data_IF_334046494070
#
_entry.id   IF_334046494070
#
_cell.length_a   1.000
_cell.length_b   1.000
_cell.length_c   1.000
_cell.angle_alpha   90.00
_cell.angle_beta   90.00
_cell.angle_gamma   90.00
#
_symmetry.space_group_name_H-M   'P 1'
#
loop_
_entity.id
_entity.type
_entity.pdbx_description
1 polymer ?
#
# COMPACT_ATOMS: atom_id res chain seq x y z
N UNK A 1 14.06 5.02 -23.68
CA UNK A 1 13.58 6.08 -22.74
C UNK A 1 14.07 5.88 -21.54
N UNK A 2 13.56 6.66 -20.70
CA UNK A 2 13.93 6.35 -19.30
C UNK A 2 12.40 5.97 -18.95
N UNK A 3 12.25 5.54 -17.75
CA UNK A 3 10.78 4.60 -17.88
C UNK A 3 10.06 5.65 -16.65
N UNK A 4 10.94 6.25 -15.53
CA UNK A 4 10.11 7.45 -14.64
C UNK A 4 11.36 8.57 -14.37
N UNK A 5 10.78 9.56 -14.55
CA UNK A 5 11.55 11.07 -13.94
C UNK A 5 10.84 11.75 -13.39
N UNK A 6 10.78 11.28 -11.71
CA UNK A 6 10.53 12.36 -10.89
C UNK A 6 11.34 13.15 -10.52
N UNK A 7 11.13 14.51 -10.11
CA UNK A 7 11.54 15.61 -10.08
C UNK A 7 11.66 15.98 -8.77
N UNK A 8 12.19 15.85 -7.49
CA UNK A 8 12.27 15.62 -6.11
C UNK A 8 12.78 17.20 -5.64
N UNK A 9 12.67 18.17 -5.04
CA UNK A 9 13.33 19.10 -4.59
C UNK A 9 13.57 19.00 -3.09
N UNK A 10 13.85 20.37 -2.35
CA UNK A 10 13.82 20.54 -1.06
C UNK A 10 12.54 20.68 -0.06
N UNK A 11 11.98 21.35 -0.85
CA UNK A 11 10.17 21.90 -0.44
C UNK A 11 9.57 20.70 -0.46
N UNK A 12 9.80 19.89 -1.73
CA UNK A 12 8.71 18.17 -1.65
C UNK A 12 8.81 17.36 -0.70
N UNK A 13 10.59 17.12 0.13
CA UNK A 13 10.91 16.45 0.93
C UNK A 13 10.55 17.45 2.56
N UNK A 14 10.31 18.31 2.78
CA UNK A 14 9.68 19.00 3.93
C UNK A 14 8.08 19.13 3.84
N UNK A 15 7.23 18.89 2.96
CA UNK A 15 6.21 18.33 2.17
C UNK A 15 5.80 16.75 3.22
N UNK A 16 6.44 16.10 2.14
CA UNK A 16 6.43 14.77 2.56
C UNK A 16 6.55 14.74 3.58
N UNK A 17 7.61 14.83 4.12
CA UNK A 17 8.00 15.02 6.04
C UNK A 17 6.85 14.97 7.07
N UNK A 18 6.31 16.47 6.67
CA UNK A 18 5.02 16.67 7.29
C UNK A 18 3.50 16.39 6.97
N UNK A 19 3.43 15.87 6.03
CA UNK A 19 1.96 15.35 5.16
C UNK A 19 1.91 13.65 4.95
N UNK A 20 2.72 13.39 5.27
CA UNK A 20 3.16 11.53 4.78
C UNK A 20 2.99 11.35 3.57
N UNK A 21 2.67 12.14 2.52
CA UNK A 21 2.42 11.98 1.27
C UNK A 21 2.76 13.38 0.23
N UNK A 22 2.83 12.78 -0.93
CA UNK A 22 3.41 13.61 -1.87
C UNK A 22 2.78 13.12 -3.48
N UNK A 23 1.72 14.06 -4.34
CA UNK A 23 1.51 13.94 -5.54
C UNK A 23 2.82 13.92 -6.47
N UNK A 24 3.02 12.98 -7.09
CA UNK A 24 4.10 13.18 -8.49
C UNK A 24 3.03 13.04 -9.07
N UNK A 25 3.53 14.12 -10.38
CA UNK A 25 3.32 14.13 -11.56
C UNK A 25 3.90 13.84 -12.92
N UNK A 26 3.35 13.20 -13.88
CA UNK A 26 4.40 12.45 -14.52
C UNK A 26 5.15 11.52 -14.47
N UNK A 27 5.58 10.96 -13.26
CA UNK A 27 7.01 10.53 -12.82
C UNK A 27 6.82 9.39 -13.91
N UNK A 28 5.67 7.84 -14.26
CA UNK A 28 6.06 7.25 -14.67
C UNK A 28 5.78 7.25 -16.59
N UNK A 29 6.31 6.73 -17.38
CA UNK A 29 6.24 6.90 -18.98
C UNK A 29 5.27 5.88 -19.20
N UNK A 30 4.71 7.03 -20.34
CA UNK A 30 3.36 5.94 -21.03
C UNK A 30 3.68 4.54 -21.53
N UNK A 31 4.63 4.25 -22.13
CA UNK A 31 5.32 2.99 -22.10
C UNK A 31 5.13 1.97 -20.91
N UNK A 32 5.66 2.55 -19.33
CA UNK A 32 5.77 1.24 -18.63
C UNK A 32 4.11 1.62 -17.79
N UNK A 33 3.15 2.87 -17.62
CA UNK A 33 2.23 2.59 -17.70
C UNK A 33 1.00 2.05 -18.31
N UNK A 34 1.27 1.63 -19.40
CA UNK A 34 0.83 0.23 -20.49
C UNK A 34 1.25 -0.92 -20.56
N UNK A 35 2.55 -0.88 -19.92
CA UNK A 35 2.71 -2.02 -19.12
C UNK A 35 2.62 -2.71 -17.85
N UNK A 36 2.40 -2.08 -16.78
CA UNK A 36 1.76 -2.23 -15.73
C UNK A 36 -0.12 -2.34 -16.00
N UNK A 37 -0.49 -1.75 -16.97
CA UNK A 37 -2.12 -2.05 -17.20
C UNK A 37 -1.86 -3.23 -18.12
N UNK A 38 -1.15 -4.01 -18.83
CA UNK A 38 -0.86 -4.93 -19.48
C UNK A 38 -0.96 -6.16 -18.44
N UNK A 39 0.10 -5.89 -17.53
CA UNK A 39 0.57 -7.02 -16.49
C UNK A 39 -0.82 -7.52 -15.22
N UNK A 40 -1.30 -5.93 -15.11
CA UNK A 40 -2.51 -6.35 -14.04
C UNK A 40 -3.56 -6.79 -14.50
N UNK A 41 -4.04 -6.69 -16.21
CA UNK A 41 -5.36 -7.48 -16.95
C UNK A 41 -4.72 -8.58 -17.06
N UNK A 42 -3.85 -9.36 -16.97
CA UNK A 42 -2.92 -10.47 -17.15
C UNK A 42 -3.22 -11.31 -16.00
N UNK A 43 -3.01 -10.31 -14.79
CA UNK A 43 -2.42 -11.48 -13.37
C UNK A 43 -3.77 -10.76 -12.33
N UNK A 44 -4.58 -10.06 -12.50
CA UNK A 44 -5.94 -9.70 -11.92
C UNK A 44 -6.58 -10.84 -11.99
N UNK A 45 -7.36 -11.61 -10.63
CA UNK A 45 -8.49 -12.23 -10.36
C UNK A 45 -9.62 -11.47 -9.97
N UNK A 46 -10.16 -12.23 -9.50
CA UNK A 46 -11.92 -12.31 -8.49
C UNK A 46 -11.03 -12.45 -7.38
N UNK A 47 -11.84 -11.09 -6.38
CA UNK A 47 -11.45 -11.76 -4.64
C UNK A 47 -12.01 -12.61 -4.07
N UNK A 48 -11.52 -13.42 -3.18
CA UNK A 48 -12.19 -14.10 -2.21
C UNK A 48 -13.56 -13.57 -1.78
N UNK A 49 -14.42 -14.34 -1.51
CA UNK A 49 -15.68 -14.41 -0.65
C UNK A 49 -15.77 -13.44 -0.03
N UNK A 50 -14.73 -13.28 0.96
CA UNK A 50 -14.59 -12.49 2.07
C UNK A 50 -14.07 -10.99 1.88
N UNK A 51 -13.78 -10.50 0.70
CA UNK A 51 -13.43 -9.25 0.53
C UNK A 51 -15.03 -8.57 0.35
N UNK A 52 -16.15 -9.39 -0.14
CA UNK A 52 -17.42 -8.39 -0.39
C UNK A 52 -17.16 -7.94 -1.25
N UNK A 53 -18.17 -6.39 -1.96
CA UNK A 53 -17.99 -5.84 -2.92
C UNK A 53 -16.77 -4.75 -3.06
N UNK A 54 -15.60 -5.19 -2.24
CA UNK A 54 -14.76 -4.10 -2.38
C UNK A 54 -14.09 -3.57 -3.91
N UNK A 55 -13.68 -4.87 -4.21
CA UNK A 55 -13.29 -4.82 -5.64
C UNK A 55 -13.50 -5.63 -6.68
N UNK A 56 -13.42 -5.41 -8.03
CA UNK A 56 -13.87 -6.37 -9.08
C UNK A 56 -13.28 -7.40 -9.29
N UNK A 57 -11.59 -6.78 -9.00
CA UNK A 57 -10.51 -7.94 -8.85
C UNK A 57 -9.38 -7.07 -8.54
N UNK A 58 -8.47 -8.12 -8.07
CA UNK A 58 -7.45 -7.74 -6.88
C UNK A 58 -6.44 -8.64 -6.95
N UNK A 59 -5.27 -8.43 -6.55
CA UNK A 59 -3.77 -9.52 -6.54
C UNK A 59 -3.06 -8.74 -5.96
N UNK A 60 -2.38 -9.38 -5.17
CA UNK A 60 -1.08 -9.08 -4.56
C UNK A 60 -0.28 -9.81 -5.19
N UNK A 61 1.02 -9.12 -5.22
CA UNK A 61 2.52 -9.43 -5.37
C UNK A 61 2.52 -9.77 -7.20
N UNK A 62 1.64 -8.92 -7.88
CA UNK A 62 1.43 -8.72 -8.97
C UNK A 62 3.04 -8.01 -9.80
N UNK A 63 3.50 -8.16 -10.63
CA UNK A 63 4.87 -8.08 -11.08
C UNK A 63 6.13 -7.83 -10.28
N UNK A 64 6.04 -9.09 -9.03
CA UNK A 64 7.01 -8.75 -8.15
C UNK A 64 8.35 -9.46 -8.96
N UNK A 65 8.16 -10.33 -10.14
CA UNK A 65 10.06 -10.71 -10.51
C UNK A 65 9.69 -9.88 -11.91
N UNK A 66 8.58 -8.73 -12.46
CA UNK A 66 8.59 -8.13 -13.66
C UNK A 66 10.22 -7.89 -13.90
N UNK A 67 10.88 -7.99 -15.34
CA UNK A 67 12.27 -7.29 -15.07
C UNK A 67 11.67 -6.00 -16.00
N UNK A 68 10.73 -5.74 -16.49
CA UNK A 68 10.25 -3.84 -16.52
C UNK A 68 10.68 -3.05 -15.39
N UNK A 69 9.33 -4.01 -14.42
CA UNK A 69 8.96 -3.32 -12.95
C UNK A 69 10.76 -3.08 -11.80
N UNK A 70 11.29 -4.05 -12.25
CA UNK A 70 12.49 -4.38 -11.60
C UNK A 70 13.78 -3.52 -12.37
N UNK A 71 13.64 -3.37 -13.22
CA UNK A 71 14.25 -2.42 -13.58
C UNK A 71 14.59 -0.94 -13.89
N UNK A 72 12.88 -0.20 -13.03
CA UNK A 72 12.65 0.38 -12.55
C UNK A 72 13.51 1.66 -11.71
N UNK A 73 14.02 -0.22 -10.55
CA UNK A 73 14.54 0.29 -9.16
C UNK A 73 16.12 0.89 -10.10
N UNK A 74 16.53 0.48 -10.46
CA UNK A 74 17.65 0.82 -11.18
C UNK A 74 18.10 1.93 -12.02
N UNK A 75 16.61 2.70 -12.12
CA UNK A 75 16.24 4.11 -12.95
C UNK A 75 17.22 5.41 -12.07
N UNK A 76 18.22 6.06 -12.41
CA UNK A 76 19.26 6.07 -11.97
C UNK A 76 18.21 7.53 -10.87
N UNK A 77 17.53 8.74 -11.73
CA UNK A 77 16.72 9.69 -11.32
C UNK A 77 15.55 9.38 -10.53
N UNK A 78 14.85 7.92 -10.24
CA UNK A 78 13.77 7.22 -9.49
C UNK A 78 14.55 6.72 -8.34
N UNK A 79 15.65 6.16 -8.50
CA UNK A 79 16.28 5.63 -6.85
C UNK A 79 16.60 7.06 -6.28
N UNK A 80 17.34 7.89 -7.04
CA UNK A 80 17.94 9.21 -6.19
C UNK A 80 16.44 9.79 -5.47
N UNK A 81 15.26 10.29 -6.34
CA UNK A 81 14.66 10.96 -5.68
C UNK A 81 14.02 10.40 -4.62
N UNK A 82 13.54 8.74 -5.02
CA UNK A 82 12.89 7.84 -3.48
C UNK A 82 13.90 8.14 -2.51
N UNK A 83 15.22 8.03 -2.64
CA UNK A 83 15.96 7.97 -1.66
C UNK A 83 16.02 8.89 -0.90
N UNK A 84 16.13 10.08 -1.47
CA UNK A 84 15.79 11.80 -1.21
C UNK A 84 14.89 11.87 -0.30
N UNK A 85 13.82 11.08 -0.79
CA UNK A 85 12.59 11.55 -0.05
C UNK A 85 12.52 10.35 1.29
N UNK A 86 12.52 9.30 1.37
CA UNK A 86 13.00 8.55 2.69
C UNK A 86 13.82 8.97 3.58
N UNK A 87 15.18 9.59 3.13
CA UNK A 87 16.13 9.88 4.03
C UNK A 87 17.34 8.56 4.04
N UNK A 88 17.13 7.42 3.37
CA UNK A 88 17.73 6.32 3.42
C UNK A 88 17.63 5.25 2.08
N UNK A 89 18.18 4.13 2.05
CA UNK A 89 17.90 3.03 1.09
C UNK A 89 16.97 2.59 1.19
N UNK A 90 15.87 2.09 -0.08
CA UNK A 90 15.01 1.24 -0.06
C UNK A 90 15.02 0.37 -1.10
N UNK A 91 14.29 -0.65 -0.53
CA UNK A 91 14.38 -1.66 -1.29
C UNK A 91 12.20 -2.42 -2.32
N UNK A 92 11.99 -2.37 -3.37
CA UNK A 92 11.06 -2.71 -3.53
C UNK A 92 11.19 -4.43 -2.67
N UNK A 93 9.39 -4.27 -2.13
CA UNK A 93 8.52 -5.71 -1.73
C UNK A 93 7.71 -6.19 -2.62
N UNK A 94 6.64 -5.20 -2.80
CA UNK A 94 5.66 -6.02 -3.88
C UNK A 94 5.18 -5.17 -4.37
N UNK A 95 4.49 -5.34 -5.50
CA UNK A 95 3.29 -4.89 -6.68
C UNK A 95 2.15 -5.09 -6.25
N UNK A 96 0.63 -4.14 -6.11
CA UNK A 96 -0.48 -4.94 -6.04
C UNK A 96 -1.31 -4.19 -7.20
N UNK A 97 -2.19 -4.79 -7.59
CA UNK A 97 -2.90 -4.69 -8.89
C UNK A 97 -4.60 -4.66 -8.22
N UNK A 98 -5.18 -3.74 -8.61
CA UNK A 98 -7.10 -3.68 -8.31
C UNK A 98 -7.52 -2.99 -9.70
N UNK A 99 -8.80 -3.55 -9.64
CA UNK A 99 -10.09 -3.26 -10.42
C UNK A 99 -11.15 -2.50 -9.54
N UNK A 100 -11.75 -1.43 -9.74
CA UNK A 100 -13.18 -1.01 -9.44
C UNK A 100 -13.86 -0.99 -10.55
N UNK A 101 -15.24 -1.65 -10.59
CA UNK A 101 -16.20 -1.39 -10.78
C UNK A 101 -16.97 -0.58 -11.19
N UNK A 102 -17.64 0.00 -11.87
CA UNK A 102 -18.53 1.30 -12.07
C UNK A 102 -19.58 0.82 -11.08
N UNK A 103 -20.02 1.95 -9.95
CA UNK A 103 -21.28 1.82 -9.29
C UNK A 103 -21.19 0.50 -8.44
N UNK A 104 -20.36 -0.68 -8.60
CA UNK A 104 -20.53 -2.21 -7.81
C UNK A 104 -19.27 -2.21 -6.30
N UNK A 105 -18.08 -1.77 -7.25
CA UNK A 105 -16.99 -1.63 -6.29
C UNK A 105 -16.92 -0.62 -5.43
N UNK A 106 -16.83 -0.87 -3.98
CA UNK A 106 -16.89 -0.23 -2.78
C UNK A 106 -15.23 0.68 -2.84
N UNK A 107 -14.40 -0.33 -3.26
CA UNK A 107 -12.91 -0.21 -2.52
C UNK A 107 -12.33 -0.28 -1.26
N UNK A 108 -11.39 0.29 -0.52
CA UNK A 108 -10.92 0.15 0.28
C UNK A 108 -11.53 0.87 1.61
N UNK A 109 -12.45 0.60 2.69
CA UNK A 109 -12.32 1.66 3.44
C UNK A 109 -11.01 2.44 4.06
N UNK A 110 -11.86 3.61 5.23
CA UNK A 110 -10.39 3.64 5.77
C UNK A 110 -9.50 3.30 6.19
N UNK A 111 -8.30 3.00 5.85
CA UNK A 111 -7.31 2.13 6.51
C UNK A 111 -6.11 3.11 6.77
N UNK A 112 -4.51 2.06 6.99
CA UNK A 112 -3.56 2.47 6.83
C UNK A 112 -2.67 1.21 6.44
N UNK A 113 -1.20 0.93 6.47
CA UNK A 113 -0.66 0.34 5.44
C UNK A 113 -0.52 -0.71 6.43
N UNK A 114 -0.90 -1.38 7.27
CA UNK A 114 -1.74 -2.65 8.57
C UNK A 114 -1.24 -3.79 8.20
N UNK A 115 -1.60 -4.38 6.63
CA UNK A 115 -1.41 -5.39 5.94
C UNK A 115 -0.23 -5.19 4.79
N UNK A 116 -0.20 -3.81 3.92
CA UNK A 116 0.73 -4.18 3.20
C UNK A 116 2.43 -3.85 3.84
N UNK A 117 2.84 -3.52 4.96
CA UNK A 117 3.95 -3.88 6.30
C UNK A 117 3.47 -4.57 6.98
N UNK A 118 2.50 -5.33 7.32
CA UNK A 118 2.41 -6.61 7.98
C UNK A 118 3.53 -7.00 8.90
N UNK A 119 4.87 -7.25 8.46
CA UNK A 119 6.09 -7.69 8.30
C UNK A 119 7.04 -6.74 9.31
N UNK A 120 7.16 -5.94 9.42
CA UNK A 120 7.63 -5.19 9.86
C UNK A 120 7.65 -4.14 11.14
N UNK A 121 8.50 -3.51 11.93
CA UNK A 121 8.22 -2.97 13.26
C UNK A 121 7.57 -1.34 12.42
N UNK A 122 7.24 -1.02 13.67
CA UNK A 122 6.37 0.42 13.73
C UNK A 122 7.39 1.72 13.34
N UNK A 123 8.41 1.02 13.75
CA UNK A 123 9.91 2.60 13.38
C UNK A 123 10.09 2.11 12.14
N UNK A 124 10.41 1.42 11.46
CA UNK A 124 10.61 0.77 9.88
C UNK A 124 10.10 1.80 9.21
N UNK A 125 10.82 2.59 7.81
CA UNK A 125 9.86 2.94 7.02
C UNK A 125 9.25 2.06 6.08
N UNK A 126 7.89 2.12 5.66
CA UNK A 126 7.18 1.51 4.69
C UNK A 126 6.54 2.84 3.78
N UNK A 127 6.77 2.98 2.38
CA UNK A 127 6.02 3.55 1.13
C UNK A 127 5.66 2.97 0.43
N UNK A 128 4.23 3.55 0.03
CA UNK A 128 3.44 3.01 -1.62
C UNK A 128 3.94 4.18 -2.35
N UNK A 129 3.50 4.02 -3.31
CA UNK A 129 3.72 4.31 -4.34
C UNK A 129 2.46 3.73 -5.11
N UNK A 130 1.21 4.84 -5.02
CA UNK A 130 -0.21 4.63 -5.93
C UNK A 130 0.00 5.50 -7.30
N UNK A 131 -0.86 4.65 -8.63
CA UNK A 131 -0.63 5.00 -9.60
C UNK A 131 -1.68 4.55 -10.25
N UNK A 132 -2.38 5.20 -10.90
CA UNK A 132 -4.10 4.94 -11.65
C UNK A 132 -3.37 4.92 -12.54
N UNK A 133 -4.42 3.87 -13.56
CA UNK A 133 -3.93 3.63 -15.26
C UNK A 133 -5.04 3.98 -15.72
N UNK A 134 -5.78 4.77 -15.69
CA UNK A 134 -6.35 5.69 -16.12
C UNK A 134 -7.07 7.22 -15.54
N UNK A 135 -7.06 8.16 -16.36
CA UNK A 135 -7.64 9.30 -15.27
C UNK A 135 -8.12 9.31 -14.52
N UNK A 136 -8.26 10.13 -13.21
CA UNK A 136 -9.30 10.42 -12.34
C UNK A 136 -9.78 11.66 -12.00
N UNK A 137 -10.83 12.07 -12.37
CA UNK A 137 -11.51 13.49 -12.03
C UNK A 137 -12.38 13.11 -10.79
N UNK A 138 -11.93 14.05 -9.94
CA UNK A 138 -12.67 13.82 -8.46
C UNK A 138 -13.88 14.75 -8.99
N UNK A 139 -14.44 15.92 -9.47
CA UNK A 139 -15.65 16.39 -10.06
C UNK A 139 -16.54 15.81 -10.99
N UNK A 140 -15.72 14.22 -11.70
CA UNK A 140 -16.88 13.74 -12.54
C UNK A 140 -16.84 12.60 -12.16
N UNK A 141 -16.30 11.37 -13.00
CA UNK A 141 -16.43 9.90 -12.44
C UNK A 141 -16.01 9.25 -11.11
N UNK A 142 -14.96 9.89 -10.54
CA UNK A 142 -14.06 9.81 -9.26
C UNK A 142 -13.08 8.75 -9.56
N UNK A 143 -13.18 7.47 -8.80
CA UNK A 143 -12.43 6.24 -8.70
C UNK A 143 -11.24 6.47 -8.25
N UNK A 144 -10.78 7.48 -7.65
CA UNK A 144 -9.57 7.90 -7.27
C UNK A 144 -9.25 7.47 -5.73
N UNK A 145 -8.55 8.19 -4.73
CA UNK A 145 -8.32 8.09 -3.30
C UNK A 145 -8.75 9.28 -2.24
N UNK A 146 -9.26 9.04 -1.22
CA UNK A 146 -8.64 10.34 -0.32
C UNK A 146 -7.87 9.64 0.36
N UNK A 147 -6.85 10.97 1.10
CA UNK A 147 -6.17 10.33 1.80
C UNK A 147 -5.82 11.82 2.61
N UNK A 148 -5.37 11.43 4.01
CA UNK A 148 -5.22 12.78 4.89
C UNK A 148 -3.88 12.80 5.65
N UNK A 149 -3.29 14.62 5.42
CA UNK A 149 -1.91 14.37 6.41
C UNK A 149 -1.89 14.27 7.46
N UNK A 150 -0.73 13.74 7.76
CA UNK A 150 -0.56 13.20 9.47
C UNK A 150 -0.19 14.61 10.04
N UNK A 151 0.25 15.16 9.57
CA UNK A 151 -0.32 16.92 10.28
C UNK A 151 -1.86 16.69 11.26
N UNK A 152 -2.79 16.50 10.27
CA UNK A 152 -3.96 16.13 11.10
C UNK A 152 -4.26 15.26 11.79
N UNK A 153 -4.06 14.44 11.43
CA UNK A 153 -4.42 13.14 12.53
C UNK A 153 -3.09 11.68 11.42
N UNK A 154 -2.36 10.98 12.78
CA UNK A 154 -1.51 10.16 11.90
C UNK A 154 -2.13 8.75 12.01
N UNK A 155 -2.22 7.36 11.40
CA UNK A 155 -2.72 6.55 11.46
C UNK A 155 -1.60 5.44 12.37
N UNK A 156 -0.70 5.97 12.81
CA UNK A 156 0.03 5.38 13.72
C UNK A 156 -0.34 4.52 14.97
N UNK A 157 -0.93 5.05 15.60
CA UNK A 157 -2.09 4.24 17.05
C UNK A 157 -2.83 2.35 15.50
N UNK A 158 -3.59 2.84 14.32
CA UNK A 158 -4.48 1.84 14.12
C UNK A 158 -3.30 0.95 13.31
N UNK A 159 -2.04 1.23 12.98
CA UNK A 159 -1.09 0.60 12.23
C UNK A 159 -1.04 -0.39 13.56
N UNK A 160 -0.69 0.32 14.69
CA UNK A 160 -0.39 -0.83 16.19
C UNK A 160 -1.58 -1.92 17.08
N UNK A 161 -2.73 -0.96 15.95
CA UNK A 161 -4.12 -1.73 17.27
C UNK A 161 -4.36 -3.29 16.86
N UNK A 162 -3.92 -3.73 15.59
CA UNK A 162 -4.37 -4.95 14.77
C UNK A 162 -2.75 -5.84 15.99
N UNK A 163 -2.21 -5.64 16.88
CA UNK A 163 -1.24 -6.66 17.19
C UNK A 163 -2.05 -7.11 18.36
N UNK A 164 -3.41 -6.06 18.55
CA UNK A 164 -3.82 -6.26 20.01
C UNK A 164 -5.33 -6.96 19.87
N UNK A 165 -5.98 -7.66 18.46
CA UNK A 165 -6.97 -7.99 18.23
C UNK A 165 -6.73 -9.89 18.49
N UNK A 166 -5.38 -10.61 18.49
CA UNK A 166 -5.61 -12.22 18.63
C UNK A 166 -5.92 -12.06 20.03
N UNK A 167 -5.30 -11.20 20.63
CA UNK A 167 -5.03 -11.60 22.09
C UNK A 167 -6.80 -11.01 22.53
N UNK A 168 -7.41 -10.52 22.12
CA UNK A 168 -8.60 -10.12 22.61
C UNK A 168 -9.67 -11.14 22.22
N UNK A 169 -9.46 -11.16 21.09
CA UNK A 169 -10.49 -12.73 20.29
C UNK A 169 -10.59 -13.83 21.23
N UNK A 170 -9.04 -14.41 21.53
CA UNK A 170 -8.58 -15.17 22.24
C UNK A 170 -9.36 -15.47 23.76
N UNK A 171 -9.33 -13.90 24.33
CA UNK A 171 -10.14 -14.31 25.82
C UNK A 171 -11.45 -14.52 25.65
N UNK A 172 -11.88 -13.55 24.77
CA UNK A 172 -13.23 -13.99 24.49
C UNK A 172 -13.85 -15.49 24.23
N UNK A 173 -12.99 -16.18 23.14
CA UNK A 173 -13.29 -17.60 23.29
C UNK A 173 -12.91 -18.33 24.31
N UNK A 174 -12.03 -18.01 24.85
CA UNK A 174 -11.59 -18.71 26.62
C UNK A 174 -12.75 -18.59 27.44
N UNK A 175 -13.58 -17.44 27.77
CA UNK A 175 -14.60 -16.86 28.31
C UNK A 175 -16.23 -17.48 27.61
N UNK A 176 -16.22 -18.62 26.65
CA UNK A 176 -17.07 -19.36 26.11
C UNK A 176 -18.05 -18.33 25.03
N UNK A 177 -17.72 -17.12 24.52
CA UNK A 177 -17.90 -16.78 23.56
C UNK A 177 -17.52 -16.91 22.37
N UNK A 178 -18.96 -16.85 21.23
CA UNK A 178 -18.22 -17.23 19.66
C UNK A 178 -17.71 -16.15 19.34
N UNK A 179 -17.01 -16.24 18.41
CA UNK A 179 -16.47 -15.02 17.89
C UNK A 179 -16.24 -15.55 16.57
N UNK A 180 -16.62 -14.49 15.22
CA UNK A 180 -17.23 -14.56 14.27
C UNK A 180 -15.87 -13.82 13.64
N UNK A 181 -16.17 -13.60 12.17
CA UNK A 181 -15.26 -12.73 11.18
C UNK A 181 -15.83 -11.50 11.09
N UNK A 182 -17.49 -11.66 11.03
CA UNK A 182 -18.07 -10.70 11.18
C UNK A 182 -17.46 -9.36 12.49
N UNK A 183 -17.27 -9.87 13.45
CA UNK A 183 -16.66 -9.25 14.93
C UNK A 183 -15.11 -9.26 14.69
N UNK A 184 -14.36 -9.86 13.99
CA UNK A 184 -13.09 -9.13 13.69
C UNK A 184 -12.71 -8.14 12.77
N UNK A 185 -13.86 -8.20 11.86
CA UNK A 185 -13.49 -7.20 10.63
C UNK A 185 -14.44 -5.88 11.38
N UNK A 186 -15.40 -6.32 11.82
CA UNK A 186 -15.99 -4.31 13.03
C UNK A 186 -14.63 -4.06 14.25
N UNK A 187 -14.47 -4.70 14.70
CA UNK A 187 -13.11 -4.47 15.72
C UNK A 187 -12.08 -4.11 14.95
N UNK A 188 -11.29 -4.63 13.55
CA UNK A 188 -10.64 -4.20 13.20
C UNK A 188 -10.65 -2.66 12.11
N UNK A 189 -11.84 -2.62 11.55
CA UNK A 189 -12.62 -1.12 11.12
C UNK A 189 -12.96 -0.63 11.84
N UNK A 190 -13.56 -0.02 13.46
CA UNK A 190 -14.82 0.44 13.73
C UNK A 190 -14.09 1.61 14.25
N UNK A 191 -12.34 1.62 14.20
CA UNK A 191 -11.86 2.51 14.70
C UNK A 191 -11.66 3.92 13.98
N UNK A 192 -11.98 3.65 12.75
CA UNK A 192 -11.71 4.56 11.13
C UNK A 192 -13.34 4.43 10.65
N UNK A 193 -13.90 3.82 10.46
CA UNK A 193 -14.96 3.49 9.88
C UNK A 193 -16.41 3.51 10.31
N UNK A 194 -16.17 3.87 11.69
CA UNK A 194 -17.57 4.02 12.48
C UNK A 194 -18.19 5.58 11.59
N UNK A 195 -19.76 5.44 11.87
CA UNK A 195 -20.80 6.26 11.63
C UNK A 195 -20.19 7.86 11.50
N UNK A 196 -19.63 8.30 13.39
CA UNK A 196 -18.92 9.13 13.14
C UNK A 196 -17.66 9.78 12.95
N UNK A 197 -16.69 8.39 12.70
CA UNK A 197 -15.28 8.94 12.61
C UNK A 197 -15.18 9.45 10.60
N UNK A 198 -15.47 7.96 9.90
CA UNK A 198 -15.89 8.31 8.57
C UNK A 198 -15.84 9.56 7.75
N UNK A 199 -17.46 10.31 8.32
CA UNK A 199 -17.24 11.42 7.88
C UNK A 199 -16.49 12.68 8.77
N UNK A 200 -15.92 12.58 9.51
CA UNK A 200 -14.79 13.50 9.98
C UNK A 200 -13.85 13.31 9.44
N UNK A 201 -13.15 12.36 9.13
CA UNK A 201 -12.05 11.80 8.31
C UNK A 201 -12.24 12.05 6.81
N UNK A 202 -13.23 11.95 5.88
CA UNK A 202 -13.75 12.67 4.74
C UNK A 202 -13.66 14.20 4.42
N UNK A 203 -14.52 14.53 5.51
CA UNK A 203 -13.89 16.45 5.56
C UNK A 203 -12.78 16.96 5.99
N UNK A 204 -11.81 16.76 6.35
CA UNK A 204 -10.13 16.60 6.20
C UNK A 204 -9.76 16.22 5.02
N UNK A 205 -9.95 15.08 4.33
CA UNK A 205 -9.07 14.82 3.42
C UNK A 205 -8.86 15.30 2.40
N UNK A 206 -7.94 14.98 1.28
CA UNK A 206 -7.74 15.51 0.02
C UNK A 206 -8.16 14.40 -1.13
N UNK A 207 -8.81 14.82 -1.86
CA UNK A 207 -9.21 14.16 -3.06
C UNK A 207 -8.36 14.76 -4.56
N UNK A 208 -7.77 14.00 -5.09
CA UNK A 208 -7.32 14.86 -5.89
C UNK A 208 -7.03 14.32 -7.97
N UNK A 209 -7.28 14.94 -8.78
CA UNK A 209 -7.09 14.54 -9.98
C UNK A 209 -5.59 14.01 -10.05
N UNK A 210 -6.02 12.74 -10.83
CA UNK A 210 -4.55 12.31 -12.22
C UNK A 210 -5.03 11.90 -12.77
N UNK A 211 -3.16 11.95 -13.71
CA UNK A 211 -3.60 11.45 -15.00
C UNK A 211 -2.77 10.02 -15.22
N UNK A 212 -3.11 9.03 -16.50
CA UNK A 212 -1.65 8.26 -16.15
C UNK A 212 -0.65 8.53 -16.53
N UNK A 213 0.20 7.84 -15.67
CA UNK A 213 1.55 8.18 -15.28
C UNK A 213 1.66 9.69 -13.79
N UNK A 214 0.63 10.07 -13.73
CA UNK A 214 0.95 10.86 -12.44
C UNK A 214 0.65 9.31 -11.16
N UNK A 215 2.01 9.68 -10.23
CA UNK A 215 1.52 8.78 -8.90
C UNK A 215 0.94 9.29 -7.25
N UNK A 216 0.62 9.10 -6.96
CA UNK A 216 0.59 9.20 -5.06
C UNK A 216 1.89 8.60 -4.29
N UNK A 217 2.91 9.26 -3.90
CA UNK A 217 3.84 8.47 -3.01
C UNK A 217 3.43 9.16 -1.44
N UNK A 218 2.95 7.71 -0.53
CA UNK A 218 2.75 7.81 0.60
C UNK A 218 3.24 6.50 1.63
N UNK A 219 3.46 7.15 2.71
CA UNK A 219 4.05 6.64 3.75
C UNK A 219 3.07 5.44 4.72
N UNK A 220 3.57 4.72 5.62
CA UNK A 220 2.48 3.38 5.81
C UNK A 220 1.30 3.96 6.89
N UNK A 221 1.83 5.44 7.19
CA UNK A 221 0.56 5.75 8.60
C UNK A 221 -0.16 6.76 8.11
N UNK A 222 -0.63 7.03 6.81
CA UNK A 222 -1.53 7.83 6.00
C UNK A 222 -2.04 7.21 5.86
N UNK A 223 -3.38 7.74 6.70
CA UNK A 223 -4.84 7.44 6.47
C UNK A 223 -5.18 7.52 5.17
N UNK A 224 -6.09 6.74 4.64
CA UNK A 224 -6.57 6.60 3.12
C UNK A 224 -7.37 5.58 2.74
N UNK A 225 -8.51 6.24 1.93
CA UNK A 225 -9.56 5.21 1.60
C UNK A 225 -9.58 4.92 -0.23
N UNK A 226 -10.19 4.60 -0.70
CA UNK A 226 -10.64 4.60 -1.94
C UNK A 226 -11.82 5.09 -2.19
N UNK A 227 -12.42 5.58 -3.26
CA UNK A 227 -13.64 6.26 -3.76
C UNK A 227 -13.83 5.54 -4.84
N UNK A 228 -15.66 5.46 -4.80
CA UNK A 228 -15.96 4.48 -5.87
C UNK A 228 -15.92 4.96 -7.14
N UNK A 229 -15.65 4.68 -7.88
CA UNK A 229 -16.06 4.82 -9.48
C UNK A 229 -18.04 4.81 -9.75
N UNK A 230 -18.25 6.19 -9.66
CA UNK A 230 -19.55 7.26 -10.27
C UNK A 230 -19.80 6.47 -11.77
N UNK A 231 -21.03 7.43 -11.77
CA UNK A 231 -21.50 7.25 -13.50
C UNK A 231 -20.54 8.09 -14.48
N UNK A 232 -20.09 7.55 -15.48
CA UNK A 232 -19.33 8.39 -16.33
C UNK A 232 -18.58 7.14 -17.60
N UNK A 233 -17.90 7.34 -18.29
CA UNK A 233 -17.52 6.68 -19.28
C UNK A 233 -16.74 5.69 -18.93
N UNK A 234 -15.99 5.33 -17.74
CA UNK A 234 -15.24 4.19 -17.48
C UNK A 234 -16.23 3.40 -17.22
N UNK A 235 -16.06 1.73 -17.79
CA UNK A 235 -16.53 0.74 -17.08
C UNK A 235 -16.14 0.69 -16.03
N UNK A 236 -14.57 0.56 -15.61
CA UNK A 236 -13.96 0.00 -14.68
C UNK A 236 -12.43 0.74 -14.56
N UNK A 237 -11.86 0.33 -13.43
CA UNK A 237 -10.69 1.43 -13.07
C UNK A 237 -9.80 0.64 -12.44
N UNK A 238 -8.64 0.82 -13.82
CA UNK A 238 -7.89 -0.14 -12.58
C UNK A 238 -6.45 0.60 -12.07
N UNK A 239 -5.87 0.42 -10.84
CA UNK A 239 -5.06 0.99 -10.57
C UNK A 239 -3.50 0.28 -9.56
N UNK A 240 -2.71 0.52 -9.75
CA UNK A 240 -1.17 -0.20 -9.07
C UNK A 240 -0.84 0.17 -8.33
N UNK A 241 -0.39 -0.58 -7.65
CA UNK A 241 0.60 0.02 -6.35
C UNK A 241 2.18 -0.73 -6.71
N UNK A 242 3.04 -0.03 -6.22
CA UNK A 242 4.49 -0.27 -5.57
C UNK A 242 4.82 -0.23 -4.44
N UNK A 243 5.22 -1.30 -3.53
CA UNK A 243 5.37 -0.81 -1.78
C UNK A 243 7.09 -0.72 -1.35
N UNK A 244 7.84 -0.14 -0.77
CA UNK A 244 8.94 -0.42 -0.64
C UNK A 244 9.07 -0.36 0.89
N UNK A 245 9.85 -0.83 1.20
CA UNK A 245 10.88 -0.68 2.66
C UNK A 245 12.20 -0.25 2.80
N UNK A 246 12.58 0.30 3.86
CA UNK A 246 14.19 0.61 4.28
C UNK A 246 15.06 -0.77 4.19
N UNK A 247 16.00 -0.89 3.75
CA UNK A 247 16.73 -1.65 4.02
C UNK A 247 17.03 -2.12 5.34
N UNK A 248 16.92 -1.19 5.90
CA UNK A 248 17.23 -1.77 7.69
C UNK A 248 16.23 -2.01 8.23
N UNK A 249 14.84 -2.36 7.36
CA UNK A 249 13.72 -2.83 8.48
C UNK A 249 14.04 -4.37 8.98
N UNK A 250 13.26 -4.65 10.32
CA UNK A 250 13.19 -5.71 10.98
C UNK A 250 12.43 -6.23 10.93
N UNK A 251 11.92 -7.36 11.01
CA UNK A 251 10.94 -8.56 10.67
C UNK A 251 10.29 -8.58 12.09
N UNK A 252 9.14 -8.06 12.29
CA UNK A 252 7.97 -8.48 13.60
C UNK A 252 7.35 -9.02 13.62
N UNK A 253 7.55 -10.30 14.77
CA UNK A 253 6.83 -11.67 14.14
C UNK A 253 5.66 -11.57 14.79
N UNK A 254 5.46 -10.56 16.01
CA UNK A 254 4.33 -10.44 16.84
C UNK A 254 3.19 -10.14 15.81
N UNK A 255 3.36 -8.82 14.85
CA UNK A 255 2.69 -8.11 14.58
C UNK A 255 2.22 -9.47 13.01
N UNK A 256 3.09 -10.44 12.32
CA UNK A 256 2.55 -10.94 11.55
C UNK A 256 1.75 -12.19 11.93
N UNK A 257 2.12 -12.89 13.34
CA UNK A 257 1.41 -13.94 14.47
C UNK A 257 0.04 -12.96 14.06
N UNK A 258 0.22 -11.95 14.65
CA UNK A 258 -1.44 -11.34 14.82
C UNK A 258 -2.27 -11.13 13.51
N UNK A 259 -1.66 -10.71 12.64
CA UNK A 259 -2.36 -10.88 11.35
C UNK A 259 -3.02 -12.40 10.58
N UNK A 260 -1.52 -13.03 10.92
CA UNK A 260 -2.02 -14.52 10.69
C UNK A 260 -3.12 -15.20 11.44
N UNK A 261 -2.95 -14.70 12.71
CA UNK A 261 -4.59 -15.20 13.00
C UNK A 261 -5.84 -15.00 12.94
N UNK A 262 -6.45 -14.31 12.07
CA UNK A 262 -7.63 -14.47 11.51
C UNK A 262 -8.04 -15.14 10.16
N UNK A 263 -6.66 -15.14 9.32
CA UNK A 263 -6.30 -16.10 8.57
C UNK A 263 -6.60 -17.33 8.91
N UNK A 264 -6.31 -17.55 10.03
CA UNK A 264 -6.17 -19.44 9.78
C UNK A 264 -7.61 -19.38 10.83
N UNK A 265 -8.47 -18.78 11.49
CA UNK A 265 -9.51 -19.20 12.45
C UNK A 265 -10.72 -18.59 11.36
N UNK A 266 -11.01 -18.27 10.32
CA UNK A 266 -11.68 -17.62 9.31
C UNK A 266 -11.77 -18.08 8.51
N UNK A 267 -10.08 -18.72 7.39
CA UNK A 267 -10.36 -18.89 6.23
C UNK A 267 -9.99 -17.55 5.36
N UNK A 268 -9.96 -16.34 5.61
CA UNK A 268 -9.61 -15.28 5.62
C UNK A 268 -8.51 -14.84 4.61
N UNK A 269 -8.30 -14.74 3.18
CA UNK A 269 -7.20 -14.47 2.64
C UNK A 269 -7.21 -13.58 1.50
N UNK A 270 -6.67 -12.34 2.88
CA UNK A 270 -6.40 -10.89 2.45
C UNK A 270 -5.07 -10.86 2.24
N UNK A 271 -3.68 -11.34 2.40
CA UNK A 271 -2.59 -10.79 2.26
C UNK A 271 -1.73 -11.65 1.37
N UNK A 272 -0.97 -11.03 0.74
CA UNK A 272 0.61 -11.69 0.38
C UNK A 272 1.28 -12.77 1.15
N UNK A 273 1.29 -13.89 0.76
CA UNK A 273 2.02 -14.72 0.76
C UNK A 273 3.34 -14.18 1.72
N UNK A 274 3.69 -13.27 1.15
CA UNK A 274 4.97 -12.65 1.56
C UNK A 274 5.15 -12.10 2.78
N UNK A 275 4.40 -11.69 3.77
CA UNK A 275 4.79 -11.22 5.36
C UNK A 275 4.72 -12.82 6.23
N UNK A 276 4.31 -14.00 5.59
CA UNK A 276 4.37 -15.01 6.32
C UNK A 276 5.62 -15.66 6.23
N UNK A 277 6.39 -15.45 4.80
CA UNK A 277 7.61 -16.25 4.61
C UNK A 277 9.15 -15.33 4.55
N UNK A 278 8.64 -14.02 4.41
CA UNK A 278 10.01 -12.98 4.68
C UNK A 278 11.08 -13.18 5.68
N UNK A 279 10.29 -13.52 7.01
CA UNK A 279 11.36 -13.73 7.93
C UNK A 279 11.18 -14.94 8.92
N UNK A 280 11.66 -15.56 10.00
CA UNK A 280 11.51 -16.25 10.89
C UNK A 280 11.68 -16.38 12.19
N UNK A 281 12.41 -15.30 12.52
CA UNK A 281 12.59 -14.83 13.85
C UNK A 281 12.30 -13.52 14.26
N UNK A 282 11.72 -13.13 15.32
CA UNK A 282 11.71 -11.85 15.58
C UNK A 282 13.19 -10.86 15.25
N UNK A 283 13.53 -9.64 15.08
CA UNK A 283 14.22 -8.89 14.42
C UNK A 283 15.38 -9.23 13.42
N UNK A 284 14.94 -10.34 12.42
CA UNK A 284 15.46 -10.93 11.17
C UNK A 284 15.64 -9.74 10.52
N UNK A 285 16.70 -9.08 9.51
CA UNK A 285 16.57 -8.37 8.76
C UNK A 285 15.87 -8.73 7.50
N UNK A 286 14.53 -7.66 7.05
CA UNK A 286 13.74 -8.35 6.00
C UNK A 286 14.56 -8.25 5.01
N UNK A 287 15.53 -6.94 4.20
CA UNK A 287 16.25 -7.11 3.31
C UNK A 287 17.06 -8.28 2.63
N UNK A 288 17.55 -8.60 3.82
CA UNK A 288 18.28 -10.35 4.07
C UNK A 288 17.57 -11.16 3.26
N UNK A 289 16.07 -11.39 3.43
CA UNK A 289 15.60 -12.58 3.56
C UNK A 289 15.69 -13.44 2.48
N UNK A 290 15.97 -14.79 2.84
CA UNK A 290 16.33 -15.68 1.73
C UNK A 290 14.99 -15.87 0.15
N UNK A 291 13.90 -15.02 0.90
CA UNK A 291 13.18 -14.78 -0.10
C UNK A 291 13.46 -13.75 -1.27
N UNK A 292 13.91 -12.97 -0.78
CA UNK A 292 14.95 -12.02 -1.96
C UNK A 292 16.19 -12.40 -2.72
N UNK A 293 17.02 -13.21 -2.43
CA UNK A 293 18.16 -13.73 -2.73
C UNK A 293 18.33 -13.71 -4.07
N UNK A 294 17.48 -14.15 -5.03
CA UNK A 294 17.83 -14.04 -6.39
C UNK A 294 17.33 -12.84 -6.81
N UNK A 295 16.50 -12.05 -6.33
CA UNK A 295 15.97 -10.41 -6.98
C UNK A 295 16.31 -8.82 -5.98
N UNK A 296 17.27 -9.27 -4.90
CA UNK A 296 17.62 -8.68 -4.49
C UNK A 296 18.25 -7.19 -4.40
N UNK A 297 19.69 -7.33 -5.61
CA UNK A 297 20.29 -6.31 -6.10
C UNK A 297 19.24 -5.11 -7.17
N UNK A 298 18.65 -6.51 -8.11
CA UNK A 298 17.26 -5.76 -8.64
C UNK A 298 15.92 -4.89 -8.26
N UNK A 299 15.92 -5.32 -6.61
CA UNK A 299 14.84 -4.62 -6.14
C UNK A 299 15.82 -3.10 -5.25
N UNK A 300 16.56 -3.35 -5.25
CA UNK A 300 17.53 -2.38 -4.43
C UNK A 300 17.26 -0.73 -5.08
N UNK A 301 16.80 0.25 -4.39
CA UNK A 301 17.20 1.72 -4.70
C UNK A 301 18.09 2.61 -4.11
N UNK A 302 19.24 2.60 -4.59
CA UNK A 302 20.50 3.29 -3.79
C UNK A 302 20.99 4.53 -4.23
N UNK A 303 20.94 5.63 -3.92
CA UNK A 303 21.39 7.09 -4.50
C UNK A 303 22.82 6.32 -4.67
N UNK A 304 23.19 6.76 -5.65
CA UNK A 304 24.55 6.92 -6.49
C UNK A 304 25.50 7.42 -5.48
N UNK A 305 26.87 6.88 -5.67
CA UNK A 305 27.84 7.33 -4.97
C UNK A 305 28.31 8.76 -5.13
N UNK A 306 28.07 9.42 -6.09
CA UNK A 306 28.39 10.48 -6.60
C UNK A 306 27.30 11.65 -5.76
N UNK A 307 26.51 11.38 -5.14
CA UNK A 307 25.58 12.86 -4.32
C UNK A 307 26.20 12.57 -2.57
N UNK A 308 27.80 11.49 -2.09
CA UNK A 308 27.85 11.56 -0.83
C UNK A 308 28.88 12.79 -0.92
N UNK A 309 29.32 13.53 -2.02
CA UNK A 309 30.14 14.55 -1.36
C UNK A 309 29.24 16.37 -1.78
#
# INVERSE_FOLDING_TARGET
MANATPSINDDDVESFRKHGFLKLKGVFSTELVEHMRSLSSAQLVAPADNYGSGFSKLKYDVGNDDPVILALMSEPAFAESMTRLAGTSLFFTQGLGFELEKNKSTGFPWHVGTQSFGFQRREDLGLTIWTPLCPIDPQGQRGGMKYLSKNVLSGEFVYQHINMLPAYMKAEMAAGKEVTFEDFDELKNSLLNSPTMSPLLDHYATEDAFEPGDALLFDKYVLHRSVRLEEGPLASRLAYALRFSSIDAVYDKQRVDALASPRHAFNYDVASAFNDVVGENDGDSVYKSPYFDKTREARTLSASDAARY
#
